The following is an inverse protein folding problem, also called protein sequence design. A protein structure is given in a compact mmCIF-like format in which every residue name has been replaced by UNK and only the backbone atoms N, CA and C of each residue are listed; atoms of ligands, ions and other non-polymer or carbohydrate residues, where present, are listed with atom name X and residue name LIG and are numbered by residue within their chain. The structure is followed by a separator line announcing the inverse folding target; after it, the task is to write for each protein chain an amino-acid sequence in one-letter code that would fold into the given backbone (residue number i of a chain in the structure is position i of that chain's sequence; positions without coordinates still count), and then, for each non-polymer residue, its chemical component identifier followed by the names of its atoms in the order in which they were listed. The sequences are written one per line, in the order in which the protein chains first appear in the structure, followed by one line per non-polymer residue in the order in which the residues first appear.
data_IF_630698875225
#
_entry.id   IF_630698875225
#
_cell.length_a   1.000
_cell.length_b   1.000
_cell.length_c   1.000
_cell.angle_alpha   90.00
_cell.angle_beta   90.00
_cell.angle_gamma   90.00
#
_symmetry.space_group_name_H-M   'P 1'
#
loop_
_entity.id
_entity.type
_entity.pdbx_description
1 polymer ?
#
# COMPACT_ATOMS: atom_id res chain seq x y z
N UNK A 1 7.66 13.66 -5.32
CA UNK A 1 6.78 12.78 -5.77
C UNK A 1 7.27 11.90 -7.00
N UNK A 2 7.28 10.65 -7.41
CA UNK A 2 7.64 9.84 -8.18
C UNK A 2 6.58 9.68 -9.15
N UNK A 3 7.25 9.50 -10.28
CA UNK A 3 6.00 9.37 -11.48
C UNK A 3 5.53 8.34 -11.52
N UNK A 4 3.93 7.65 -12.26
CA UNK A 4 3.44 7.15 -12.80
C UNK A 4 2.98 6.07 -11.11
N UNK A 5 2.21 5.10 -11.35
CA UNK A 5 1.47 4.88 -9.97
C UNK A 5 2.07 3.56 -9.47
N UNK A 6 3.04 2.60 -10.34
CA UNK A 6 3.96 1.82 -9.54
C UNK A 6 4.73 2.09 -9.21
N UNK A 7 5.18 3.16 -9.43
CA UNK A 7 7.01 4.02 -8.34
C UNK A 7 5.92 4.75 -7.25
N UNK A 8 5.08 4.87 -7.33
CA UNK A 8 3.82 5.43 -6.12
C UNK A 8 3.82 4.49 -5.57
N UNK A 9 3.29 3.75 -5.72
CA UNK A 9 2.80 2.36 -4.89
C UNK A 9 4.47 1.76 -4.04
N UNK A 10 5.15 1.60 -5.00
CA UNK A 10 6.40 1.06 -4.31
C UNK A 10 6.81 2.12 -3.38
N UNK A 11 6.71 3.20 -3.38
CA UNK A 11 7.26 4.47 -2.31
C UNK A 11 6.47 4.37 -1.07
N UNK A 12 5.18 3.80 -0.80
CA UNK A 12 4.40 4.05 -0.12
C UNK A 12 4.38 2.69 0.74
N UNK A 13 4.77 1.50 -0.25
CA UNK A 13 5.11 0.55 0.51
C UNK A 13 6.43 0.10 1.45
N UNK A 14 7.41 1.27 0.50
CA UNK A 14 8.49 1.11 1.29
C UNK A 14 8.52 1.84 2.64
N UNK A 15 8.15 3.28 2.54
CA UNK A 15 7.43 3.80 3.40
C UNK A 15 6.64 3.33 4.94
N UNK A 16 5.62 2.03 4.39
CA UNK A 16 4.89 1.59 5.63
C UNK A 16 6.27 0.25 6.59
N UNK A 17 6.94 -0.01 5.55
CA UNK A 17 7.90 -1.30 5.66
C UNK A 17 8.73 -0.40 7.22
N UNK A 18 9.34 0.76 6.56
CA UNK A 18 10.22 1.65 7.45
C UNK A 18 9.39 1.95 8.54
N UNK A 19 8.11 2.77 8.60
CA UNK A 19 7.74 2.97 9.83
C UNK A 19 7.08 1.62 10.51
N UNK A 20 7.00 0.57 10.15
CA UNK A 20 6.86 -0.73 10.41
C UNK A 20 7.96 -1.09 11.64
N UNK A 21 9.05 -0.85 10.90
CA UNK A 21 10.37 -1.20 11.63
C UNK A 21 10.56 -0.55 13.06
N UNK A 22 10.22 1.14 12.72
CA UNK A 22 10.49 1.87 13.37
C UNK A 22 9.76 1.15 15.20
N UNK A 23 8.53 0.59 14.54
CA UNK A 23 7.83 0.64 15.73
C UNK A 23 8.43 -1.53 16.27
N UNK A 24 9.43 -1.91 15.57
CA UNK A 24 9.80 -3.08 16.24
C UNK A 24 8.29 -4.01 15.49
N UNK A 25 7.82 -3.49 13.95
CA UNK A 25 7.16 -4.59 13.66
C UNK A 25 7.54 -5.39 11.99
N UNK A 26 7.08 -5.79 11.67
CA UNK A 26 7.20 -6.51 10.10
C UNK A 26 5.89 -6.37 9.47
N UNK A 27 6.31 -6.58 7.91
CA UNK A 27 4.99 -6.84 7.20
C UNK A 27 4.20 -7.26 7.41
N UNK A 28 4.31 -8.72 7.88
CA UNK A 28 3.76 -9.92 8.86
C UNK A 28 2.29 -9.60 9.56
N UNK A 29 3.09 -8.24 10.52
CA UNK A 29 2.51 -7.78 11.47
C UNK A 29 0.78 -6.76 11.11
N UNK A 30 1.08 -6.58 9.80
CA UNK A 30 -0.17 -5.77 9.14
C UNK A 30 -1.51 -7.23 9.19
N UNK A 31 -2.58 -6.71 10.14
CA UNK A 31 -3.31 -7.22 9.83
C UNK A 31 -4.76 -6.84 9.06
N UNK A 32 -4.82 -5.58 8.54
CA UNK A 32 -5.86 -4.98 7.71
C UNK A 32 -5.01 -4.06 6.78
N UNK A 33 -5.32 -3.83 5.47
CA UNK A 33 -4.83 -2.66 4.44
C UNK A 33 -6.11 -2.19 3.79
N UNK A 34 -5.75 -0.30 3.78
CA UNK A 34 -6.62 0.57 2.75
C UNK A 34 -5.84 0.37 1.62
N UNK A 35 -6.11 0.45 0.46
CA UNK A 35 -5.40 1.02 -1.16
C UNK A 35 -6.80 2.08 -1.16
N UNK A 36 -6.23 3.22 -1.59
CA UNK A 36 -6.80 4.26 -2.65
C UNK A 36 -6.30 4.35 -3.65
N UNK A 37 -6.88 4.59 -4.66
CA UNK A 37 -6.24 4.05 -6.14
C UNK A 37 -7.32 5.71 -6.93
N UNK A 38 -6.39 6.52 -7.47
CA UNK A 38 -7.37 7.95 -8.45
C UNK A 38 -7.81 7.18 -9.11
N UNK A 39 -7.03 5.85 -10.31
CA UNK A 39 -7.76 5.49 -11.04
C UNK A 39 -7.91 3.97 -11.36
N UNK A 40 -8.80 3.08 -10.89
CA UNK A 40 -8.97 1.78 -10.98
C UNK A 40 -8.74 1.23 -12.23
N UNK A 41 -8.31 1.68 -13.79
CA UNK A 41 -7.77 1.28 -14.05
C UNK A 41 -6.36 0.62 -13.97
N UNK A 42 -6.28 1.38 -13.02
CA UNK A 42 -4.42 1.00 -12.46
C UNK A 42 -4.14 0.18 -11.34
N UNK A 43 -5.13 -0.57 -10.92
CA UNK A 43 -5.66 -1.69 -9.84
C UNK A 43 -4.49 -3.07 -10.41
N UNK A 44 -4.32 -3.48 -11.53
CA UNK A 44 -3.58 -4.32 -11.47
C UNK A 44 -2.10 -4.48 -11.28
N UNK A 45 -1.60 -3.10 -11.85
CA UNK A 45 -0.38 -2.30 -11.43
C UNK A 45 -0.17 -2.73 -9.91
N UNK A 46 -0.91 -1.81 -9.69
CA UNK A 46 -0.46 -1.50 -8.02
C UNK A 46 -0.49 -2.68 -7.50
N UNK A 47 -1.86 -3.57 -7.47
CA UNK A 47 -1.65 -4.92 -6.84
C UNK A 47 -0.56 -5.82 -7.10
N UNK A 48 0.24 -5.39 -8.62
CA UNK A 48 1.44 -6.69 -8.98
C UNK A 48 2.54 -5.63 -7.67
N UNK A 49 2.84 -4.98 -7.11
CA UNK A 49 3.60 -4.25 -6.75
C UNK A 49 3.35 -4.48 -5.09
N UNK A 50 2.05 -4.61 -4.59
CA UNK A 50 1.67 -5.28 -3.43
C UNK A 50 1.90 -6.32 -3.07
N UNK A 51 1.45 -7.40 -4.10
CA UNK A 51 1.85 -9.01 -4.06
C UNK A 51 3.43 -8.84 -3.37
N UNK A 52 4.51 -8.11 -3.66
CA UNK A 52 5.89 -7.80 -3.44
C UNK A 52 6.27 -7.38 -2.50
N UNK A 53 5.09 -6.76 -1.76
CA UNK A 53 5.57 -6.42 0.15
C UNK A 53 4.56 -7.54 1.00
N UNK A 54 3.74 -7.75 0.23
CA UNK A 54 2.74 -8.27 1.21
C UNK A 54 2.23 -9.40 0.60
N UNK A 55 3.11 -10.86 1.19
CA UNK A 55 3.03 -12.04 0.50
C UNK A 55 3.27 -12.99 1.68
N UNK A 56 2.84 -12.99 3.01
CA UNK A 56 3.31 -13.75 3.70
C UNK A 56 2.15 -14.83 3.49
N UNK A 57 2.19 -16.31 4.64
CA UNK A 57 1.15 -17.38 4.60
C UNK A 57 -0.23 -17.01 5.06
N UNK A 58 -0.41 -15.95 5.11
CA UNK A 58 -1.58 -15.05 5.76
C UNK A 58 -1.76 -14.14 5.30
N UNK A 59 -2.57 -13.32 4.68
CA UNK A 59 -2.45 -12.14 3.98
C UNK A 59 -3.48 -11.49 4.71
N UNK A 60 -3.19 -9.76 5.17
CA UNK A 60 -4.10 -9.42 5.55
C UNK A 60 -5.51 -8.80 4.57
N UNK A 61 -6.52 -8.22 6.01
CA UNK A 61 -8.08 -8.17 5.14
C UNK A 61 -7.53 -6.80 4.47
N UNK A 62 -8.18 -6.70 2.85
CA UNK A 62 -7.48 -5.36 1.89
C UNK A 62 -8.89 -4.72 1.54
N UNK A 63 -9.36 -3.31 1.64
CA UNK A 63 -9.94 -3.13 1.04
C UNK A 63 -9.51 -2.49 -0.25
N UNK A 64 -9.66 -2.01 -1.24
CA UNK A 64 -9.11 -1.30 -2.34
C UNK A 64 -10.66 -0.46 -3.13
N UNK A 65 -10.20 1.00 -3.16
CA UNK A 65 -10.91 1.62 -2.97
C UNK A 65 -10.99 2.74 -4.42
N UNK A 66 -11.37 3.52 -5.23
CA UNK A 66 -11.34 4.66 -6.37
C UNK A 66 -11.90 6.02 -5.93
N UNK A 67 -11.03 7.31 -5.53
CA UNK A 67 -11.18 8.35 -4.90
C UNK A 67 -11.08 9.32 -6.03
N UNK A 68 -11.56 10.17 -5.83
CA UNK A 68 -12.05 11.80 -6.91
C UNK A 68 -10.34 12.31 -6.75
N UNK A 69 -10.08 12.08 -5.80
CA UNK A 69 -8.14 12.90 -5.75
C UNK A 69 -7.41 12.75 -4.17
N UNK A 70 -6.31 12.27 -4.59
CA UNK A 70 -4.97 12.26 -3.52
C UNK A 70 -4.74 13.77 -2.91
N UNK A 71 -3.92 14.01 -1.76
CA UNK A 71 -3.21 14.82 -1.55
C UNK A 71 -1.89 15.48 -2.89
N UNK A 72 -1.82 16.31 -2.97
CA UNK A 72 -0.78 16.29 -3.87
C UNK A 72 -0.91 15.71 -5.39
N UNK A 73 -2.06 15.56 -5.68
CA UNK A 73 -1.66 15.00 -6.96
C UNK A 73 -1.94 13.63 -6.99
N UNK A 74 -1.67 12.48 -6.00
CA UNK A 74 -1.41 11.54 -6.05
C UNK A 74 -2.11 10.42 -6.50
N UNK A 75 -0.91 9.37 -6.96
CA UNK A 75 -1.92 8.35 -7.90
C UNK A 75 -2.85 7.28 -7.12
N UNK A 76 -1.85 6.88 -5.60
CA UNK A 76 -2.37 5.53 -4.89
C UNK A 76 -1.78 6.36 -3.34
N UNK A 77 -2.56 6.02 -2.31
CA UNK A 77 -2.17 5.85 -0.94
C UNK A 77 -2.52 4.59 -0.39
N UNK A 78 -1.98 4.11 0.51
CA UNK A 78 -2.11 2.76 1.31
C UNK A 78 -1.70 3.21 2.74
N UNK A 79 -2.86 2.58 3.59
CA UNK A 79 -2.86 2.51 5.15
C UNK A 79 -3.01 1.18 5.80
N UNK A 80 -2.17 0.95 6.95
CA UNK A 80 -2.19 -0.34 7.15
C UNK A 80 -2.58 -0.24 8.65
N UNK A 81 -3.00 -1.57 9.32
CA UNK A 81 -3.63 -1.73 10.64
C UNK A 81 -2.41 -2.66 10.86
N UNK A 82 -1.52 -2.46 11.73
CA UNK A 82 -0.41 -3.78 12.06
C UNK A 82 -0.78 -4.06 13.58
N UNK A 83 -0.20 -5.05 14.20
CA UNK A 83 -0.50 -5.80 15.78
C UNK A 83 0.87 -6.65 16.02
N UNK A 84 1.03 -6.36 16.89
CA UNK A 84 2.52 -6.95 17.73
C UNK A 84 2.29 -8.36 18.00
#
# INVERSE_FOLDING_TARGET
MPEGVEAQAKLALENVKAILAEAGLEMTSIIKTLVFIKDMNDFGKVNAIYAEYINGPVLPARSCVEVAALPKGGLVEIEVIAKK
#
